data_IF_864456760786
#
_entry.id   IF_864456760786
#
_cell.length_a   1.000
_cell.length_b   1.000
_cell.length_c   1.000
_cell.angle_alpha   90.00
_cell.angle_beta   90.00
_cell.angle_gamma   90.00
#
_symmetry.space_group_name_H-M   'P 1'
#
loop_
_entity.id
_entity.type
_entity.pdbx_description
1 polymer ?
#
# COMPACT_ATOMS: atom_id res chain seq x y z
N UNK A 1 27.16 -41.48 -61.37
CA UNK A 1 27.21 -42.41 -62.16
C UNK A 1 28.09 -41.79 -63.58
N UNK A 2 29.11 -42.19 -63.92
CA UNK A 2 29.72 -41.62 -65.12
C UNK A 2 30.12 -42.69 -66.07
N UNK A 3 29.92 -42.12 -67.52
CA UNK A 3 29.83 -43.23 -68.32
C UNK A 3 31.67 -43.45 -69.06
N UNK A 4 31.72 -44.31 -68.84
CA UNK A 4 32.45 -44.99 -70.01
C UNK A 4 32.35 -45.40 -71.10
N UNK A 5 32.61 -44.21 -72.22
CA UNK A 5 32.25 -44.69 -73.67
C UNK A 5 33.47 -45.34 -74.11
N UNK A 6 33.22 -45.76 -75.78
CA UNK A 6 33.98 -46.78 -76.44
C UNK A 6 34.85 -45.33 -77.27
N UNK A 7 35.46 -45.95 -78.06
CA UNK A 7 36.36 -45.12 -79.37
C UNK A 7 35.19 -44.18 -80.35
N UNK A 8 33.80 -44.92 -80.32
CA UNK A 8 33.02 -44.27 -80.76
C UNK A 8 31.65 -43.50 -80.56
N UNK A 9 32.29 -43.14 -78.72
CA UNK A 9 30.69 -42.40 -78.24
C UNK A 9 29.92 -43.02 -77.51
N UNK A 10 30.13 -44.22 -77.45
CA UNK A 10 29.10 -45.25 -77.15
C UNK A 10 29.13 -45.37 -75.81
N UNK A 11 28.11 -45.36 -74.74
CA UNK A 11 28.50 -45.49 -73.56
C UNK A 11 28.32 -47.31 -73.18
N UNK A 12 29.76 -47.98 -72.78
CA UNK A 12 29.54 -49.09 -72.76
C UNK A 12 28.98 -49.81 -71.80
N UNK A 13 29.94 -48.52 -70.28
CA UNK A 13 29.89 -48.89 -69.41
C UNK A 13 29.71 -47.93 -68.01
N UNK A 14 28.68 -47.91 -66.83
CA UNK A 14 28.35 -46.69 -66.09
C UNK A 14 29.00 -47.33 -64.77
N UNK A 15 30.45 -46.42 -64.56
CA UNK A 15 30.71 -46.53 -62.98
C UNK A 15 30.20 -45.50 -61.99
N UNK A 16 29.74 -46.59 -60.92
CA UNK A 16 28.75 -45.74 -60.07
C UNK A 16 30.72 -45.15 -59.29
N UNK A 17 29.98 -44.29 -59.24
CA UNK A 17 30.94 -43.35 -57.91
C UNK A 17 29.80 -42.94 -57.31
N UNK A 18 30.89 -43.47 -55.72
CA UNK A 18 30.09 -43.30 -54.48
C UNK A 18 30.99 -42.33 -53.62
N UNK A 19 30.55 -41.08 -52.68
CA UNK A 19 31.31 -40.80 -51.56
C UNK A 19 30.75 -40.77 -50.89
N UNK A 20 31.17 -41.68 -49.84
CA UNK A 20 30.66 -41.89 -48.36
C UNK A 20 30.74 -41.03 -47.48
N UNK A 21 29.21 -40.53 -47.48
CA UNK A 21 29.08 -39.13 -46.49
C UNK A 21 29.04 -39.16 -45.53
N UNK A 22 28.74 -40.30 -44.43
CA UNK A 22 27.92 -41.04 -43.76
C UNK A 22 28.78 -40.16 -42.05
N UNK A 23 30.03 -39.99 -41.97
CA UNK A 23 31.00 -39.25 -41.05
C UNK A 23 29.82 -37.86 -41.05
N UNK A 24 30.44 -37.30 -42.38
CA UNK A 24 29.64 -35.74 -42.62
C UNK A 24 28.95 -35.34 -41.92
N UNK A 25 27.17 -36.36 -42.24
CA UNK A 25 26.41 -36.06 -41.94
C UNK A 25 26.53 -36.24 -40.49
N UNK A 26 26.83 -37.85 -39.71
CA UNK A 26 26.93 -37.35 -38.28
C UNK A 26 27.29 -36.13 -37.80
N UNK A 27 28.42 -35.52 -38.12
CA UNK A 27 29.07 -34.31 -37.74
C UNK A 27 27.81 -32.88 -38.02
N UNK A 28 27.17 -33.30 -38.76
CA UNK A 28 26.28 -32.09 -39.40
C UNK A 28 24.77 -32.17 -38.12
N UNK A 29 24.75 -33.36 -38.30
CA UNK A 29 23.64 -33.96 -37.16
C UNK A 29 23.54 -33.48 -35.76
N UNK A 30 25.10 -33.72 -35.41
CA UNK A 30 25.98 -33.34 -33.71
C UNK A 30 25.93 -31.72 -33.75
N UNK A 31 26.06 -31.54 -34.84
CA UNK A 31 26.31 -29.98 -34.76
C UNK A 31 24.97 -29.10 -34.52
N UNK A 32 24.38 -29.31 -35.61
CA UNK A 32 22.83 -29.13 -35.30
C UNK A 32 21.88 -29.10 -33.92
N UNK A 33 22.46 -30.52 -33.49
CA UNK A 33 21.33 -30.45 -31.91
C UNK A 33 21.94 -29.57 -30.74
N UNK A 34 23.29 -29.91 -30.83
CA UNK A 34 24.25 -28.62 -30.28
C UNK A 34 23.69 -27.58 -30.17
N UNK A 35 23.64 -26.67 -31.50
CA UNK A 35 23.05 -25.88 -31.54
C UNK A 35 21.46 -25.05 -31.36
N UNK A 36 21.12 -26.13 -31.48
CA UNK A 36 19.71 -26.12 -30.84
C UNK A 36 19.19 -26.60 -29.51
N UNK A 37 20.27 -26.95 -28.42
CA UNK A 37 20.20 -26.93 -27.38
C UNK A 37 20.85 -25.47 -26.45
N UNK A 38 22.01 -24.95 -27.63
CA UNK A 38 22.13 -23.68 -26.91
C UNK A 38 21.02 -22.59 -27.59
N UNK A 39 20.42 -22.58 -28.15
CA UNK A 39 19.29 -21.86 -28.61
C UNK A 39 18.19 -21.91 -27.61
N UNK A 40 18.39 -23.25 -26.72
CA UNK A 40 17.15 -23.30 -25.87
C UNK A 40 17.00 -23.07 -24.58
N UNK A 41 18.65 -23.03 -24.17
CA UNK A 41 19.21 -22.28 -23.05
C UNK A 41 18.93 -20.79 -23.21
N UNK A 42 19.44 -20.63 -24.59
CA UNK A 42 19.78 -18.95 -24.49
C UNK A 42 17.95 -18.62 -24.47
N UNK A 43 16.88 -18.83 -24.90
CA UNK A 43 15.73 -18.64 -24.83
C UNK A 43 14.85 -18.89 -23.38
N UNK A 44 15.28 -19.68 -22.42
CA UNK A 44 15.29 -19.76 -21.11
C UNK A 44 16.06 -18.59 -20.46
N UNK A 45 16.84 -17.98 -20.65
CA UNK A 45 17.64 -17.02 -20.24
C UNK A 45 17.28 -15.51 -20.11
N UNK A 46 16.46 -15.81 -21.56
CA UNK A 46 15.48 -14.33 -22.42
C UNK A 46 14.79 -14.16 -21.85
N UNK A 47 13.64 -15.43 -21.65
CA UNK A 47 12.22 -15.36 -20.49
C UNK A 47 12.44 -15.46 -19.43
N UNK A 48 13.64 -14.94 -18.14
CA UNK A 48 13.60 -14.97 -17.10
C UNK A 48 12.65 -13.62 -16.88
N UNK A 49 12.36 -13.51 -15.64
CA UNK A 49 11.63 -12.14 -15.27
C UNK A 49 12.39 -11.55 -14.42
N UNK A 50 13.49 -12.14 -14.09
CA UNK A 50 14.76 -11.56 -13.14
C UNK A 50 15.95 -11.03 -14.18
N UNK A 51 16.99 -10.09 -13.95
CA UNK A 51 17.84 -9.76 -14.65
C UNK A 51 19.16 -10.64 -14.34
N UNK A 52 19.61 -12.00 -15.46
CA UNK A 52 20.57 -12.46 -15.31
C UNK A 52 21.69 -11.62 -16.37
N UNK A 53 22.76 -11.47 -15.67
CA UNK A 53 24.46 -11.10 -15.94
C UNK A 53 25.12 -11.83 -15.86
N UNK A 54 26.12 -12.02 -16.30
CA UNK A 54 27.56 -13.01 -16.49
C UNK A 54 28.83 -11.52 -16.45
N UNK A 55 29.60 -11.75 -15.72
CA UNK A 55 30.53 -11.06 -15.56
C UNK A 55 32.06 -11.68 -15.88
N UNK A 56 33.54 -11.25 -16.12
CA UNK A 56 34.49 -11.84 -15.74
C UNK A 56 35.26 -11.14 -14.21
N UNK A 57 36.00 -12.03 -14.04
CA UNK A 57 36.92 -11.68 -12.98
C UNK A 57 37.52 -10.03 -12.50
N UNK A 58 37.22 -9.38 -13.72
CA UNK A 58 37.54 -8.17 -13.54
C UNK A 58 36.40 -7.27 -13.41
N UNK A 59 35.28 -7.61 -13.32
CA UNK A 59 34.01 -7.07 -13.27
C UNK A 59 33.46 -6.81 -14.61
N UNK A 60 33.56 -7.03 -15.54
CA UNK A 60 33.63 -6.29 -17.00
C UNK A 60 32.48 -7.64 -17.32
N UNK A 61 31.28 -6.81 -17.88
CA UNK A 61 29.62 -7.43 -18.37
C UNK A 61 30.59 -8.19 -19.95
N UNK A 62 30.14 -10.21 -19.52
CA UNK A 62 29.99 -10.50 -21.14
C UNK A 62 28.80 -11.09 -21.27
N UNK A 63 27.78 -10.77 -20.35
CA UNK A 63 26.39 -11.30 -20.88
C UNK A 63 25.30 -10.70 -20.30
N UNK A 64 23.70 -10.12 -21.10
CA UNK A 64 22.81 -9.08 -20.08
C UNK A 64 21.63 -9.62 -20.87
N UNK A 65 20.94 -10.06 -20.28
CA UNK A 65 19.41 -10.56 -20.89
C UNK A 65 18.72 -9.59 -21.31
N UNK A 66 16.95 -9.75 -21.66
CA UNK A 66 16.57 -8.98 -22.04
C UNK A 66 15.66 -8.09 -20.71
N UNK A 67 15.38 -8.92 -19.29
CA UNK A 67 15.33 -8.61 -17.89
C UNK A 67 16.20 -7.62 -17.31
N UNK A 68 17.72 -7.93 -17.78
CA UNK A 68 18.40 -6.93 -17.36
C UNK A 68 18.39 -4.93 -18.00
N UNK A 69 17.75 -5.58 -19.23
CA UNK A 69 18.01 -4.70 -19.98
C UNK A 69 16.43 -3.27 -19.45
N UNK A 70 15.34 -4.43 -19.49
CA UNK A 70 14.07 -3.69 -18.51
C UNK A 70 14.29 -3.05 -17.59
N UNK A 71 15.12 -4.32 -16.11
CA UNK A 71 15.38 -3.46 -14.68
C UNK A 71 16.39 -2.52 -14.47
N UNK A 72 17.57 -2.16 -15.43
CA UNK A 72 18.36 -1.39 -15.47
C UNK A 72 18.65 -0.21 -16.59
N UNK A 73 17.68 -0.35 -17.14
CA UNK A 73 17.50 0.81 -18.61
C UNK A 73 18.63 1.10 -19.66
N UNK A 74 19.52 -0.16 -19.50
CA UNK A 74 20.70 -0.50 -20.62
C UNK A 74 20.61 -1.32 -21.49
N UNK A 75 20.74 -1.57 -22.78
CA UNK A 75 20.27 -2.20 -23.73
C UNK A 75 21.92 -3.38 -23.76
N UNK A 76 21.79 -4.39 -24.37
CA UNK A 76 23.05 -5.69 -23.80
C UNK A 76 24.12 -4.84 -24.76
N UNK A 77 24.06 -4.20 -26.01
CA UNK A 77 24.82 -3.51 -26.47
C UNK A 77 25.75 -2.51 -25.54
N UNK A 78 24.91 -1.50 -25.21
CA UNK A 78 25.51 -0.77 -23.99
C UNK A 78 26.24 -0.93 -22.70
N UNK A 79 25.86 -2.40 -22.41
CA UNK A 79 26.11 -3.00 -21.38
C UNK A 79 27.19 -3.68 -21.61
N UNK A 80 27.21 -4.64 -22.28
CA UNK A 80 28.20 -5.50 -22.52
C UNK A 80 29.78 -4.80 -22.63
N UNK A 81 30.79 -5.36 -22.30
CA UNK A 81 32.08 -4.75 -22.08
C UNK A 81 32.34 -3.20 -21.14
N UNK A 82 31.18 -2.57 -20.31
CA UNK A 82 31.31 -2.23 -19.72
C UNK A 82 31.58 -2.94 -18.13
N UNK A 83 31.95 -2.18 -17.35
CA UNK A 83 32.17 -2.75 -15.51
C UNK A 83 30.71 -2.78 -14.93
N UNK A 84 30.53 -3.72 -14.46
CA UNK A 84 29.42 -4.03 -13.75
C UNK A 84 28.86 -2.67 -12.58
N UNK A 85 29.84 -1.97 -12.38
CA UNK A 85 29.80 -0.57 -11.64
C UNK A 85 28.93 0.47 -12.47
N UNK A 86 28.41 0.02 -13.91
CA UNK A 86 26.97 1.48 -14.02
C UNK A 86 26.21 1.04 -13.30
N UNK A 87 25.91 0.18 -13.13
CA UNK A 87 24.85 -0.28 -12.24
C UNK A 87 24.79 -0.29 -11.00
N UNK A 88 25.80 0.18 -10.17
CA UNK A 88 25.96 0.46 -8.48
C UNK A 88 26.54 1.44 -8.26
N UNK A 89 25.61 2.58 -7.31
CA UNK A 89 25.88 4.01 -6.83
C UNK A 89 27.28 3.76 -6.37
N UNK A 90 28.13 5.12 -6.56
CA UNK A 90 29.05 5.45 -6.19
C UNK A 90 29.78 5.01 -4.82
N UNK A 91 28.78 5.36 -3.50
CA UNK A 91 28.57 5.17 -2.14
C UNK A 91 28.41 3.41 -2.22
N UNK A 92 28.24 2.33 -2.94
CA UNK A 92 28.20 1.33 -2.99
C UNK A 92 29.04 0.49 -3.56
N UNK A 93 30.40 0.78 -4.41
CA UNK A 93 31.28 0.34 -5.17
C UNK A 93 32.40 -0.58 -4.31
N UNK A 94 32.19 -0.72 -3.39
CA UNK A 94 33.12 -1.42 -2.45
C UNK A 94 32.11 -2.74 -2.10
N UNK A 95 30.99 -2.95 -2.32
CA UNK A 95 30.23 -4.30 -2.10
C UNK A 95 30.82 -5.17 -3.40
N UNK A 96 31.54 -4.29 -4.97
CA UNK A 96 31.86 -5.44 -5.80
C UNK A 96 32.87 -5.87 -5.49
N UNK A 97 34.04 -5.29 -5.05
CA UNK A 97 35.09 -5.76 -4.95
C UNK A 97 35.02 -6.91 -4.06
N UNK A 98 33.81 -6.84 -2.65
CA UNK A 98 34.10 -8.00 -2.04
C UNK A 98 33.55 -9.13 -2.54
N UNK A 99 32.41 -8.69 -3.13
CA UNK A 99 31.99 -10.20 -4.24
C UNK A 99 32.65 -10.46 -4.96
N UNK A 100 33.58 -9.61 -5.69
CA UNK A 100 34.60 -10.85 -6.44
C UNK A 100 35.51 -11.25 -5.63
N UNK A 101 35.92 -10.56 -4.39
CA UNK A 101 36.78 -11.61 -4.02
C UNK A 101 36.15 -12.86 -3.11
N UNK A 102 34.91 -12.97 -2.55
CA UNK A 102 34.34 -14.13 -2.37
C UNK A 102 34.30 -15.57 -3.49
N UNK A 103 33.74 -14.71 -4.85
CA UNK A 103 33.94 -15.69 -6.00
C UNK A 103 35.00 -16.45 -6.49
N UNK A 104 36.01 -15.05 -6.26
CA UNK A 104 37.64 -16.14 -6.48
C UNK A 104 37.94 -16.92 -5.31
N UNK A 105 37.31 -17.04 -4.75
CA UNK A 105 37.19 -18.10 -3.32
C UNK A 105 36.39 -19.49 -3.86
N UNK A 106 35.53 -19.39 -4.80
CA UNK A 106 34.34 -20.09 -5.10
C UNK A 106 33.34 -20.41 -4.43
N UNK A 107 33.43 -18.89 -3.52
CA UNK A 107 31.76 -18.79 -2.32
C UNK A 107 30.31 -18.11 -3.27
N UNK A 108 29.69 -19.02 -3.24
CA UNK A 108 28.44 -18.55 -3.94
C UNK A 108 27.88 -17.48 -2.85
N UNK A 109 26.94 -16.63 -3.25
CA UNK A 109 26.47 -15.51 -2.51
C UNK A 109 24.92 -15.09 -2.53
N UNK A 110 23.98 -15.60 -1.92
CA UNK A 110 22.81 -15.93 -1.56
C UNK A 110 22.05 -14.79 -1.49
N UNK A 111 20.85 -14.30 -1.54
CA UNK A 111 19.58 -13.09 -1.20
C UNK A 111 20.17 -11.93 -0.75
N UNK A 112 21.14 -11.53 -1.21
CA UNK A 112 21.96 -10.07 -0.34
C UNK A 112 21.18 -9.13 -1.30
N UNK A 113 20.29 -8.27 -0.29
CA UNK A 113 19.68 -7.13 -0.47
C UNK A 113 20.20 -5.92 -0.74
N UNK A 114 20.24 -5.36 -2.28
CA UNK A 114 21.06 -3.71 -2.24
C UNK A 114 20.63 -2.79 -2.89
N UNK A 115 20.82 -1.87 -3.26
CA UNK A 115 20.63 -0.62 -4.17
C UNK A 115 21.22 -0.86 -5.17
N UNK A 116 20.61 -0.54 -6.78
CA UNK A 116 21.19 -0.62 -7.68
C UNK A 116 20.26 1.20 -8.31
N UNK A 117 21.27 1.36 -9.27
CA UNK A 117 20.97 2.59 -10.09
C UNK A 117 20.80 1.94 -11.56
N UNK A 118 19.75 2.64 -12.46
CA UNK A 118 19.34 2.31 -13.25
C UNK A 118 19.66 3.63 -13.98
N UNK A 119 19.92 3.42 -15.65
CA UNK A 119 20.54 4.57 -16.61
C UNK A 119 20.18 5.67 -16.24
N UNK A 120 19.06 6.32 -15.85
CA UNK A 120 17.77 7.39 -15.82
C UNK A 120 18.73 7.88 -14.56
N UNK A 121 19.42 7.31 -13.68
CA UNK A 121 20.26 7.67 -12.30
C UNK A 121 18.91 7.17 -11.18
N UNK A 122 17.81 6.68 -11.45
CA UNK A 122 16.76 6.07 -10.44
C UNK A 122 17.53 5.10 -9.69
N UNK A 123 17.12 5.22 -8.42
CA UNK A 123 17.19 3.74 -7.34
C UNK A 123 16.49 2.78 -7.30
N UNK A 124 17.07 1.55 -7.56
CA UNK A 124 15.90 0.39 -7.40
C UNK A 124 16.43 -0.71 -5.94
N UNK A 125 15.55 -1.47 -5.12
CA UNK A 125 16.00 -2.39 -4.67
C UNK A 125 16.01 -3.26 -4.77
N UNK A 126 16.98 -4.30 -4.92
CA UNK A 126 16.90 -5.82 -6.07
C UNK A 126 17.72 -7.15 -4.86
N UNK A 127 16.96 -7.98 -4.98
CA UNK A 127 18.03 -9.05 -4.34
C UNK A 127 18.64 -9.50 -5.41
N UNK A 128 19.74 -10.13 -4.66
CA UNK A 128 20.79 -10.61 -5.85
C UNK A 128 21.33 -12.17 -5.08
N UNK A 129 21.74 -12.47 -6.20
CA UNK A 129 22.42 -14.09 -6.15
C UNK A 129 23.57 -13.83 -7.03
N UNK A 130 24.88 -14.08 -6.70
CA UNK A 130 25.73 -14.66 -7.09
C UNK A 130 26.78 -15.78 -7.08
N UNK A 131 27.03 -16.55 -8.43
CA UNK A 131 27.45 -17.88 -8.22
C UNK A 131 28.79 -17.69 -9.46
N UNK A 132 29.41 -18.33 -9.03
CA UNK A 132 31.02 -18.25 -9.96
C UNK A 132 30.60 -19.31 -10.89
N UNK A 133 30.95 -19.05 -11.85
CA UNK A 133 30.78 -19.46 -13.42
C UNK A 133 32.15 -19.96 -13.65
N UNK A 134 32.49 -21.72 -13.74
CA UNK A 134 33.82 -22.51 -13.83
C UNK A 134 33.62 -23.22 -15.05
N UNK A 135 34.95 -23.16 -15.74
CA UNK A 135 35.19 -23.92 -17.01
C UNK A 135 35.00 -25.67 -16.86
N UNK A 136 35.60 -26.16 -17.65
CA UNK A 136 35.09 -27.72 -17.38
C UNK A 136 36.50 -28.45 -16.68
N UNK A 137 37.38 -28.10 -16.66
CA UNK A 137 38.39 -28.46 -15.07
C UNK A 137 38.21 -27.48 -13.71
N UNK A 138 37.24 -26.67 -13.68
CA UNK A 138 36.90 -26.30 -12.47
C UNK A 138 37.56 -25.37 -12.13
N UNK A 139 38.26 -24.27 -13.41
CA UNK A 139 38.94 -22.88 -13.10
C UNK A 139 37.87 -22.07 -12.93
N UNK A 140 37.86 -21.16 -12.37
CA UNK A 140 37.14 -19.97 -12.14
C UNK A 140 37.23 -18.62 -12.71
N UNK A 141 36.24 -19.07 -14.19
CA UNK A 141 36.06 -17.98 -15.30
C UNK A 141 36.09 -16.30 -14.94
N UNK A 142 34.79 -16.47 -13.95
CA UNK A 142 33.58 -15.24 -14.24
C UNK A 142 32.64 -15.31 -12.76
N UNK A 143 31.43 -14.70 -13.17
CA UNK A 143 30.76 -14.74 -12.09
C UNK A 143 28.96 -14.61 -12.72
N UNK A 144 27.91 -15.18 -12.39
CA UNK A 144 26.65 -15.39 -12.80
C UNK A 144 26.04 -14.66 -11.68
N UNK A 145 25.26 -13.31 -12.13
CA UNK A 145 24.26 -12.77 -11.00
C UNK A 145 23.09 -12.61 -11.87
N UNK A 146 21.87 -13.24 -10.93
CA UNK A 146 20.81 -12.75 -10.86
C UNK A 146 20.21 -12.14 -9.73
N UNK A 147 19.63 -11.19 -10.62
CA UNK A 147 18.87 -9.94 -9.58
C UNK A 147 17.40 -9.40 -9.73
N UNK A 148 16.80 -9.67 -9.10
CA UNK A 148 15.06 -9.52 -8.73
C UNK A 148 14.65 -7.80 -8.22
N UNK A 149 14.05 -7.49 -8.80
CA UNK A 149 13.35 -5.86 -8.62
C UNK A 149 12.86 -6.20 -7.73
N UNK A 150 12.93 -5.98 -6.42
CA UNK A 150 12.11 -6.24 -4.93
C UNK A 150 11.52 -4.67 -4.73
N UNK A 151 11.51 -3.66 -5.40
CA UNK A 151 11.21 -2.13 -5.02
C UNK A 151 9.66 -2.16 -4.87
N UNK A 152 8.57 -2.84 -6.06
CA UNK A 152 7.35 -2.84 -5.67
C UNK A 152 7.27 -3.59 -4.26
N UNK A 153 7.76 -4.72 -4.07
CA UNK A 153 7.31 -5.18 -2.96
C UNK A 153 7.52 -4.58 -1.66
N UNK A 154 8.88 -4.02 -1.55
CA UNK A 154 9.00 -3.58 -0.60
C UNK A 154 8.03 -1.97 -0.34
N UNK A 155 7.50 -1.37 -1.59
CA UNK A 155 6.61 -0.30 -1.49
C UNK A 155 5.43 -0.91 -0.69
N UNK A 156 5.48 -1.88 -1.33
CA UNK A 156 3.49 -2.23 -0.91
C UNK A 156 3.60 -2.86 0.88
N UNK A 157 4.74 -3.06 0.80
CA UNK A 157 5.19 -3.61 2.38
C UNK A 157 5.34 -2.49 3.35
N UNK A 158 5.99 -1.12 2.85
CA UNK A 158 5.79 0.03 3.73
C UNK A 158 4.59 0.32 3.39
N UNK A 159 3.69 0.64 2.77
CA UNK A 159 2.30 1.28 2.53
C UNK A 159 1.51 0.52 3.19
N UNK A 160 1.51 -0.92 3.89
CA UNK A 160 0.94 -1.89 4.69
C UNK A 160 1.21 -1.19 5.76
N UNK A 161 2.08 -1.45 5.92
CA UNK A 161 3.00 -1.06 7.52
C UNK A 161 2.29 0.24 7.89
N UNK A 162 2.37 1.50 7.28
CA UNK A 162 1.80 2.60 7.31
C UNK A 162 0.70 2.54 7.58
N UNK A 163 -0.23 1.71 6.85
CA UNK A 163 -1.87 1.91 7.00
C UNK A 163 -1.84 1.31 8.45
N UNK A 164 -1.11 0.11 9.09
CA UNK A 164 -1.60 -0.44 10.10
C UNK A 164 -1.11 0.28 11.13
N UNK A 165 -0.30 0.86 10.89
CA UNK A 165 0.04 2.09 12.59
C UNK A 165 -0.82 3.12 12.36
N UNK A 166 -1.62 3.64 11.37
CA UNK A 166 -2.65 4.69 11.43
C UNK A 166 -3.80 3.93 11.64
N UNK A 167 -4.30 2.68 11.66
CA UNK A 167 -5.45 1.52 12.25
C UNK A 167 -4.98 1.83 13.82
N UNK A 168 -4.17 1.54 14.11
CA UNK A 168 -3.57 0.94 15.72
C UNK A 168 -3.88 2.49 16.09
N UNK A 169 -3.53 3.51 15.95
CA UNK A 169 -3.41 4.98 16.41
C UNK A 169 -4.67 5.43 16.60
N UNK A 170 -5.71 4.62 15.35
CA UNK A 170 -7.46 5.33 15.81
C UNK A 170 -8.48 4.31 16.72
N UNK A 171 -7.41 2.93 16.80
CA UNK A 171 -8.81 1.89 17.31
C UNK A 171 -7.92 2.26 18.99
N UNK A 172 -6.68 2.70 19.35
CA UNK A 172 -5.92 3.53 20.74
C UNK A 172 -7.17 4.61 20.96
N UNK A 173 -7.03 5.64 20.22
CA UNK A 173 -8.12 6.75 20.36
C UNK A 173 -9.46 6.45 20.50
N UNK A 174 -10.18 5.33 19.66
CA UNK A 174 -11.25 5.05 19.87
C UNK A 174 -11.89 4.46 21.05
N UNK A 175 -10.80 3.38 21.74
CA UNK A 175 -10.94 3.18 23.09
C UNK A 175 -10.70 4.08 24.07
N UNK A 176 -9.77 4.96 23.91
CA UNK A 176 -9.40 5.94 25.60
C UNK A 176 -10.65 6.84 25.06
N UNK A 177 -11.17 6.95 24.62
CA UNK A 177 -12.77 7.50 24.22
C UNK A 177 -14.00 6.78 24.59
N UNK A 178 -13.83 5.25 24.77
CA UNK A 178 -14.81 4.82 25.34
C UNK A 178 -14.89 4.61 26.89
N UNK A 179 -13.55 4.18 26.93
CA UNK A 179 -13.04 4.51 28.53
C UNK A 179 -13.40 5.30 29.20
N UNK A 180 -13.40 7.04 29.03
CA UNK A 180 -13.30 8.09 29.31
C UNK A 180 -14.76 8.38 29.52
N UNK A 181 -15.29 8.09 28.66
CA UNK A 181 -17.24 7.86 28.38
C UNK A 181 -17.33 6.24 29.76
N UNK A 182 -17.00 5.28 29.94
CA UNK A 182 -17.72 4.61 31.00
C UNK A 182 -17.21 5.60 32.33
N UNK A 183 -16.07 5.69 32.36
CA UNK A 183 -15.45 6.78 33.89
C UNK A 183 -16.26 7.73 33.93
N UNK A 184 -16.53 8.58 33.28
CA UNK A 184 -17.36 9.56 33.62
C UNK A 184 -19.21 9.29 33.65
N UNK A 185 -19.08 8.33 33.25
CA UNK A 185 -20.79 8.13 33.30
C UNK A 185 -21.39 8.24 34.60
N UNK A 186 -22.49 8.20 34.74
CA UNK A 186 -22.84 8.46 36.27
C UNK A 186 -24.71 8.18 36.23
N UNK A 187 -25.20 7.78 37.13
CA UNK A 187 -26.76 7.30 37.17
C UNK A 187 -26.83 6.81 38.98
N UNK A 188 -28.18 7.72 39.10
CA UNK A 188 -28.40 6.79 40.54
C UNK A 188 -29.60 5.45 40.22
N UNK A 189 -29.43 4.71 39.22
CA UNK A 189 -29.49 3.71 38.77
C UNK A 189 -28.38 2.62 37.92
N UNK A 190 -28.75 1.50 38.27
CA UNK A 190 -27.91 0.58 37.48
C UNK A 190 -28.33 0.63 35.94
N UNK A 191 -29.96 0.45 35.76
CA UNK A 191 -29.89 0.61 34.32
C UNK A 191 -29.76 2.00 33.60
N UNK A 192 -30.53 2.50 34.58
CA UNK A 192 -29.99 3.92 33.96
C UNK A 192 -28.58 4.20 33.35
N UNK A 193 -27.40 4.00 34.09
CA UNK A 193 -26.40 4.29 33.87
C UNK A 193 -25.46 3.07 32.64
N UNK A 194 -26.20 2.13 32.40
CA UNK A 194 -26.17 1.32 31.53
C UNK A 194 -27.23 1.81 30.05
N UNK A 195 -27.97 2.33 30.23
CA UNK A 195 -29.04 3.10 28.97
C UNK A 195 -27.93 4.69 28.62
N UNK A 196 -27.51 5.49 29.79
CA UNK A 196 -26.19 6.37 29.22
C UNK A 196 -25.07 6.10 28.64
N UNK A 197 -24.69 4.80 28.78
CA UNK A 197 -23.20 4.09 28.23
C UNK A 197 -23.57 3.91 26.48
N UNK A 198 -24.95 2.87 26.75
CA UNK A 198 -25.26 2.19 25.40
C UNK A 198 -25.73 3.57 24.33
N UNK A 199 -26.15 4.34 25.15
CA UNK A 199 -26.53 5.93 23.95
C UNK A 199 -25.38 6.68 23.38
N UNK A 200 -24.22 6.72 24.13
CA UNK A 200 -23.34 7.14 24.07
C UNK A 200 -22.42 6.50 23.35
N UNK A 201 -22.09 5.03 23.52
CA UNK A 201 -21.38 4.43 22.32
C UNK A 201 -22.41 4.51 21.39
N UNK A 202 -23.85 4.50 21.07
CA UNK A 202 -24.20 4.72 19.41
C UNK A 202 -24.40 5.88 19.13
N UNK A 203 -24.28 6.74 19.64
CA UNK A 203 -23.55 8.21 19.51
C UNK A 203 -22.12 7.96 18.60
N UNK A 204 -21.22 7.34 19.33
CA UNK A 204 -19.95 7.48 18.45
C UNK A 204 -20.01 6.56 17.69
N UNK A 205 -20.50 5.13 17.35
CA UNK A 205 -20.73 4.41 16.52
C UNK A 205 -21.26 4.70 15.14
N UNK A 206 -22.48 6.01 15.19
CA UNK A 206 -23.09 6.62 14.32
C UNK A 206 -22.49 7.72 13.71
N UNK A 207 -21.44 8.61 14.49
CA UNK A 207 -20.18 9.72 13.75
C UNK A 207 -18.85 8.99 12.88
N UNK A 208 -18.92 7.30 13.51
CA UNK A 208 -17.77 6.58 13.22
C UNK A 208 -18.55 5.91 11.33
N UNK A 209 -19.52 5.42 11.05
CA UNK A 209 -20.13 5.61 10.10
C UNK A 209 -20.15 6.88 9.23
N UNK A 210 -19.94 7.74 9.22
CA UNK A 210 -20.11 9.34 8.31
C UNK A 210 -18.62 9.55 8.25
N UNK A 211 -17.57 9.04 9.25
CA UNK A 211 -16.00 9.33 8.65
C UNK A 211 -15.56 8.23 7.54
N UNK A 212 -16.23 6.93 7.52
CA UNK A 212 -16.51 6.00 5.88
C UNK A 212 -16.51 6.50 5.17
N UNK A 213 -18.40 7.22 5.00
CA UNK A 213 -18.23 7.74 3.78
C UNK A 213 -17.23 9.00 3.61
N UNK A 214 -16.91 9.65 4.26
CA UNK A 214 -15.73 10.73 3.71
C UNK A 214 -14.51 10.50 3.74
N UNK A 215 -13.96 9.02 3.77
CA UNK A 215 -12.80 8.53 3.80
C UNK A 215 -12.26 8.97 4.93
N UNK A 216 -12.38 9.43 6.16
CA UNK A 216 -11.98 9.82 7.10
C UNK A 216 -11.12 11.36 6.89
N UNK A 217 -11.89 11.78 6.08
CA UNK A 217 -11.28 13.24 6.56
C UNK A 217 -12.24 14.44 7.72
N UNK A 218 -13.22 13.58 7.83
CA UNK A 218 -14.14 14.12 9.00
C UNK A 218 -15.61 13.97 8.73
N UNK A 219 -16.71 14.72 9.71
CA UNK A 219 -18.38 14.37 9.21
C UNK A 219 -18.86 15.71 9.01
N UNK A 220 -19.96 15.88 8.34
CA UNK A 220 -20.84 16.91 7.63
C UNK A 220 -21.59 17.52 9.26
N UNK A 221 -21.05 18.61 9.74
CA UNK A 221 -22.08 18.70 10.95
C UNK A 221 -23.48 18.32 10.85
N UNK A 222 -24.24 18.76 9.65
CA UNK A 222 -25.70 18.50 9.35
C UNK A 222 -26.13 17.28 9.37
N UNK A 223 -25.08 16.37 8.64
CA UNK A 223 -24.82 14.78 9.33
C UNK A 223 -25.37 14.33 10.49
N UNK A 224 -24.38 15.10 11.29
CA UNK A 224 -24.23 14.89 12.81
C UNK A 224 -25.32 14.84 13.27
N UNK A 225 -25.98 16.16 13.23
CA UNK A 225 -27.07 16.71 13.64
C UNK A 225 -28.07 15.92 13.33
N UNK A 226 -28.36 15.84 12.20
CA UNK A 226 -29.62 14.84 11.52
C UNK A 226 -29.77 13.36 12.49
N UNK A 227 -27.80 12.86 12.71
CA UNK A 227 -28.08 11.27 12.93
C UNK A 227 -29.01 11.61 14.80
N UNK A 228 -27.75 12.51 14.98
CA UNK A 228 -28.86 12.42 16.50
C UNK A 228 -29.52 12.93 16.85
N UNK A 229 -30.29 13.67 16.40
CA UNK A 229 -31.79 14.31 16.20
C UNK A 229 -33.30 13.01 15.33
N UNK A 230 -32.52 12.13 14.61
CA UNK A 230 -33.58 11.62 13.58
C UNK A 230 -34.46 11.07 14.64
N UNK A 231 -34.36 10.64 16.03
CA UNK A 231 -35.63 10.13 16.72
C UNK A 231 -36.70 10.97 16.78
N UNK A 232 -36.52 12.15 16.85
CA UNK A 232 -37.28 13.77 17.04
C UNK A 232 -37.68 14.04 16.04
N UNK A 233 -37.65 13.66 14.47
CA UNK A 233 -38.10 13.99 13.47
C UNK A 233 -38.77 13.52 13.22
N UNK A 234 -39.75 12.52 13.51
CA UNK A 234 -41.11 11.84 13.09
C UNK A 234 -41.74 11.82 12.24
N UNK A 235 -43.16 10.99 12.05
CA UNK A 235 -44.13 11.62 10.76
C UNK A 235 -45.07 11.72 10.90
N UNK A 236 -44.60 13.19 11.85
CA UNK A 236 -45.78 14.57 11.65
C UNK A 236 -44.94 15.97 12.08
N UNK A 237 -45.18 16.51 12.53
CA UNK A 237 -44.86 17.81 12.20
C UNK A 237 -43.26 17.85 12.61
N UNK A 238 -42.26 17.90 12.62
CA UNK A 238 -40.45 17.68 13.20
C UNK A 238 -40.62 18.63 14.28
N UNK A 239 -40.12 18.06 15.65
CA UNK A 239 -40.26 18.43 16.76
C UNK A 239 -38.00 19.01 16.64
N UNK A 240 -37.72 18.54 15.75
CA UNK A 240 -36.15 18.99 15.90
C UNK A 240 -36.34 19.84 14.41
N UNK A 241 -35.46 20.93 14.78
CA UNK A 241 -35.30 21.88 13.16
C UNK A 241 -33.61 22.07 13.79
N UNK A 242 -33.35 21.58 12.19
CA UNK A 242 -31.52 21.80 11.93
C UNK A 242 -31.01 22.66 10.86
N UNK A 243 -30.45 23.96 10.87
CA UNK A 243 -30.38 24.81 10.07
C UNK A 243 -28.66 25.51 10.33
N UNK A 244 -28.38 25.54 8.99
CA UNK A 244 -27.15 26.03 9.07
C UNK A 244 -26.25 25.83 7.76
N UNK A 245 -25.33 26.49 7.67
CA UNK A 245 -23.98 26.59 6.13
C UNK A 245 -23.23 25.03 6.57
N UNK A 246 -23.01 24.93 5.42
CA UNK A 246 -22.00 23.04 5.26
C UNK A 246 -20.53 23.49 5.91
N UNK A 247 -20.39 23.06 7.12
CA UNK A 247 -19.65 22.83 7.87
C UNK A 247 -19.05 21.44 7.96
N UNK A 248 -17.45 20.89 7.33
CA UNK A 248 -17.42 19.67 7.47
C UNK A 248 -16.23 20.12 8.87
N UNK A 249 -16.23 18.99 9.58
CA UNK A 249 -15.63 19.01 11.22
C UNK A 249 -14.86 17.79 10.88
N UNK A 250 -13.77 18.28 11.79
CA UNK A 250 -12.11 17.61 11.89
C UNK A 250 -12.88 15.50 12.84
N UNK A 251 -12.38 14.66 12.74
CA UNK A 251 -12.72 13.67 13.65
C UNK A 251 -12.83 14.11 14.85
N UNK A 252 -11.63 14.77 15.33
CA UNK A 252 -11.97 14.72 17.09
C UNK A 252 -13.29 16.00 17.19
N UNK A 253 -13.46 16.78 16.72
CA UNK A 253 -14.50 17.81 16.72
C UNK A 253 -15.77 17.13 16.63
N UNK A 254 -15.83 16.42 15.47
CA UNK A 254 -17.32 15.67 15.30
C UNK A 254 -17.83 14.80 16.29
N UNK A 255 -17.01 13.44 16.97
CA UNK A 255 -17.33 13.49 17.28
C UNK A 255 -17.15 13.87 18.83
N UNK A 256 -16.93 15.13 19.61
CA UNK A 256 -16.84 15.55 20.12
C UNK A 256 -19.15 16.54 20.38
N UNK A 257 -18.98 16.99 18.95
CA UNK A 257 -19.90 17.65 18.97
C UNK A 257 -21.11 16.40 19.15
N UNK A 258 -21.52 15.50 18.25
CA UNK A 258 -22.03 14.06 18.53
C UNK A 258 -22.54 14.04 19.45
N UNK A 259 -21.74 13.44 20.96
CA UNK A 259 -21.90 13.14 22.31
C UNK A 259 -22.30 14.54 23.16
N UNK A 260 -22.19 15.41 22.64
CA UNK A 260 -23.10 17.10 23.09
C UNK A 260 -24.35 17.00 22.72
N UNK A 261 -24.64 16.41 21.58
CA UNK A 261 -26.04 16.43 20.87
C UNK A 261 -26.79 15.55 21.49
N UNK A 262 -26.26 14.28 21.38
CA UNK A 262 -26.87 13.03 22.06
C UNK A 262 -27.13 13.35 23.76
N UNK A 263 -26.14 14.58 24.52
CA UNK A 263 -26.65 14.71 25.77
C UNK A 263 -27.97 15.69 25.77
N UNK A 264 -27.71 16.75 25.03
CA UNK A 264 -28.10 17.66 24.91
C UNK A 264 -30.10 17.35 24.44
N UNK A 265 -30.29 16.21 23.43
CA UNK A 265 -30.82 15.38 23.15
C UNK A 265 -31.87 14.54 24.52
N UNK A 266 -30.97 14.09 25.14
CA UNK A 266 -31.23 13.41 25.91
C UNK A 266 -31.79 14.02 27.38
N UNK A 267 -31.04 15.14 27.35
CA UNK A 267 -31.88 16.48 28.58
C UNK A 267 -32.99 16.89 27.93
N UNK A 268 -33.37 16.78 26.57
CA UNK A 268 -34.55 17.89 26.51
C UNK A 268 -35.61 16.55 26.69
N UNK A 269 -35.06 15.67 26.04
CA UNK A 269 -36.48 14.41 26.42
C UNK A 269 -36.82 14.23 27.97
N UNK A 270 -35.98 13.79 28.98
CA UNK A 270 -35.47 13.96 30.16
C UNK A 270 -36.71 15.06 30.54
N UNK A 271 -36.24 16.53 30.58
CA UNK A 271 -36.38 17.17 31.66
C UNK A 271 -36.73 18.48 31.19
N UNK A 272 -36.54 18.57 29.61
CA UNK A 272 -36.61 20.10 28.53
C UNK A 272 -38.04 19.79 27.99
N UNK A 273 -37.90 20.68 26.49
CA UNK A 273 -38.82 20.63 25.63
C UNK A 273 -39.45 19.12 25.13
N UNK A 274 -38.53 18.50 24.88
CA UNK A 274 -38.98 16.94 24.26
C UNK A 274 -39.82 16.43 25.18
N UNK A 275 -39.80 16.50 26.94
CA UNK A 275 -41.14 15.92 27.47
C UNK A 275 -42.46 16.12 27.52
N UNK A 276 -42.79 17.64 26.39
CA UNK A 276 -43.85 17.97 26.45
C UNK A 276 -44.44 17.11 25.06
N UNK A 277 -45.30 17.17 24.79
CA UNK A 277 -46.12 17.17 23.39
C UNK A 277 -45.89 18.07 22.65
N UNK A 278 -46.10 19.65 22.60
CA UNK A 278 -45.87 20.35 21.83
C UNK A 278 -44.30 20.98 22.17
N UNK A 279 -43.57 19.94 22.57
CA UNK A 279 -42.00 20.62 22.62
C UNK A 279 -41.40 21.04 21.52
N UNK A 280 -40.59 21.40 21.30
CA UNK A 280 -39.70 21.57 19.82
C UNK A 280 -38.34 21.97 20.51
N UNK A 281 -37.16 21.34 19.31
CA UNK A 281 -36.18 22.02 19.67
C UNK A 281 -35.54 22.67 18.13
N UNK A 282 -34.49 23.65 18.50
CA UNK A 282 -33.70 23.81 17.06
C UNK A 282 -32.41 24.15 17.32
N UNK A 283 -31.68 23.10 16.78
CA UNK A 283 -29.98 23.04 16.48
C UNK A 283 -29.27 24.00 15.19
N UNK A 284 -28.77 25.26 15.53
CA UNK A 284 -28.27 26.08 14.44
C UNK A 284 -26.96 26.41 14.28
N UNK A 285 -26.61 27.05 13.51
CA UNK A 285 -24.86 27.08 13.08
C UNK A 285 -24.90 28.04 12.56
N UNK A 286 -24.14 29.02 12.77
CA UNK A 286 -23.27 30.38 11.54
C UNK A 286 -21.63 30.22 11.73
N UNK A 287 -21.37 31.03 11.13
CA UNK A 287 -19.92 31.19 10.85
C UNK A 287 -19.86 32.42 11.45
N UNK A 288 -19.02 32.93 12.78
CA UNK A 288 -18.85 34.52 13.23
C UNK A 288 -18.39 35.30 12.38
N UNK A 289 -17.67 36.60 12.56
CA UNK A 289 -16.98 37.36 11.34
C UNK A 289 -15.50 36.82 11.10
N UNK A 290 -14.94 36.68 12.65
CA UNK A 290 -13.73 36.48 13.13
C UNK A 290 -13.29 34.58 12.36
N UNK A 291 -14.65 34.23 12.01
CA UNK A 291 -13.95 32.72 11.42
C UNK A 291 -14.65 31.34 12.62
N UNK A 292 -14.86 32.05 13.82
CA UNK A 292 -15.64 30.77 14.69
C UNK A 292 -17.03 30.70 13.83
N UNK A 293 -17.15 28.75 14.56
CA UNK A 293 -18.15 28.30 14.71
C UNK A 293 -19.12 28.85 15.69
N UNK A 294 -20.36 29.13 15.77
CA UNK A 294 -21.21 29.19 16.70
C UNK A 294 -21.87 28.33 16.40
N UNK A 295 -22.09 27.44 17.27
CA UNK A 295 -23.49 26.35 17.62
C UNK A 295 -24.24 26.91 18.57
N UNK A 296 -25.59 26.88 18.32
CA UNK A 296 -26.87 26.69 19.34
C UNK A 296 -27.80 26.30 19.20
N UNK A 297 -28.17 25.83 20.45
CA UNK A 297 -29.03 24.78 21.06
C UNK A 297 -30.02 25.60 21.67
N UNK A 298 -31.58 25.20 21.16
CA UNK A 298 -32.83 25.99 22.04
C UNK A 298 -34.06 25.05 22.27
N UNK A 299 -34.87 25.33 23.03
CA UNK A 299 -35.95 24.57 23.24
C UNK A 299 -36.74 25.31 23.66
N UNK A 300 -38.25 24.98 23.24
CA UNK A 300 -39.75 25.65 23.18
C UNK A 300 -40.75 25.23 23.56
N UNK A 301 -41.96 25.13 24.20
CA UNK A 301 -42.84 24.52 24.35
C UNK A 301 -43.07 23.51 25.53
N UNK A 302 -41.67 23.73 26.47
CA UNK A 302 -41.50 22.53 27.53
C UNK A 302 -41.38 23.17 28.67
N UNK A 303 -41.62 22.13 29.83
CA UNK A 303 -41.74 22.53 31.44
C UNK A 303 -40.53 24.01 31.54
N UNK A 304 -40.91 24.83 32.59
CA UNK A 304 -40.46 25.84 32.93
C UNK A 304 -39.07 25.52 33.60
N UNK A 305 -37.90 25.69 32.79
CA UNK A 305 -36.52 25.59 33.21
C UNK A 305 -35.94 25.67 34.76
N UNK A 306 -35.74 24.52 35.84
CA UNK A 306 -34.88 25.61 36.72
C UNK A 306 -33.61 24.96 36.71
N UNK A 307 -32.56 26.09 37.46
CA UNK A 307 -31.01 25.74 36.90
C UNK A 307 -31.18 24.74 37.92
N UNK A 308 -30.38 23.84 37.50
CA UNK A 308 -30.06 22.42 38.25
C UNK A 308 -29.29 22.71 39.29
N UNK A 309 -29.26 21.89 40.35
CA UNK A 309 -28.47 22.30 42.20
C UNK A 309 -27.06 21.49 41.49
N UNK A 310 -27.22 20.29 40.50
CA UNK A 310 -25.98 19.29 40.51
C UNK A 310 -25.55 19.24 39.03
N UNK A 311 -24.13 20.03 38.65
CA UNK A 311 -23.53 19.71 37.44
C UNK A 311 -23.68 18.56 36.99
N UNK A 312 -24.75 18.24 36.42
CA UNK A 312 -24.59 16.34 34.86
C UNK A 312 -23.60 16.55 34.31
N UNK A 313 -23.24 15.40 34.25
CA UNK A 313 -22.37 14.89 33.31
C UNK A 313 -22.01 15.42 31.78
N UNK A 314 -23.27 15.90 30.86
CA UNK A 314 -23.08 16.35 30.22
C UNK A 314 -23.13 17.98 29.91
N UNK A 315 -23.20 18.80 31.28
CA UNK A 315 -22.73 19.97 30.99
C UNK A 315 -21.16 20.03 31.32
N UNK A 316 -20.34 18.83 32.05
CA UNK A 316 -18.91 19.01 32.04
C UNK A 316 -18.52 18.67 30.74
N UNK A 317 -18.94 17.76 30.05
CA UNK A 317 -17.97 17.22 28.78
C UNK A 317 -18.49 18.42 27.82
N UNK A 318 -19.56 19.53 28.01
CA UNK A 318 -19.91 20.52 26.88
C UNK A 318 -18.66 21.52 26.95
N UNK A 319 -18.81 21.83 28.26
CA UNK A 319 -17.57 22.54 28.38
C UNK A 319 -16.00 22.00 28.25
N UNK A 320 -15.55 21.03 28.51
CA UNK A 320 -14.52 20.76 28.61
C UNK A 320 -14.34 20.51 27.15
N UNK A 321 -15.46 20.09 26.01
CA UNK A 321 -15.19 20.06 25.04
C UNK A 321 -15.21 21.44 23.74
N UNK A 322 -15.63 22.31 24.44
CA UNK A 322 -15.71 23.60 23.97
C UNK A 322 -14.18 24.37 24.38
N UNK A 323 -13.84 23.95 25.41
CA UNK A 323 -11.87 24.48 25.58
C UNK A 323 -11.58 23.57 24.49
N UNK A 324 -11.32 22.32 23.95
CA UNK A 324 -10.61 21.65 22.97
C UNK A 324 -10.53 22.33 21.79
N UNK A 325 -12.05 22.74 21.42
CA UNK A 325 -12.28 23.33 20.17
C UNK A 325 -11.83 24.77 19.87
N UNK A 326 -11.76 25.24 21.13
CA UNK A 326 -11.48 26.86 21.37
C UNK A 326 -9.92 27.09 21.40
N UNK A 327 -9.03 26.12 21.44
CA UNK A 327 -7.57 26.22 21.11
C UNK A 327 -7.20 25.70 19.29
#
# INVERSE_FOLDING_TARGET
MRPICDRSGEVIFLHPSGLDITERRGFEVALRESEQRLSWLASIVESSDDAIVSKNLDGIISSWNGSAERIFGYTAAEAIGQPITIVIPLDRQDEERTILTRIRRGERIDHFETVRQRKDGSHIVVSITVSPVKTGDGTIVGASKIARDVTPQKRSQEQIATLAREAEHRSKNLLANVQAMVKLSQSDTVDGLKEAIEGRIQSLANVHSLFVETRWIGAELSGIAAQELAPFSGSGEPRARIDGPQVLLAPNAAQSIAIALHELATNAVKYGALSAEDGRIAFTWSHAADGRLTLRWSESGGPPVQRPSRQGFGGRIIRQMMAQLAG
#
